data_IF_545795277147
#
_entry.id   IF_545795277147
#
_cell.length_a   1.000
_cell.length_b   1.000
_cell.length_c   1.000
_cell.angle_alpha   90.00
_cell.angle_beta   90.00
_cell.angle_gamma   90.00
#
_symmetry.space_group_name_H-M   'P 1'
#
loop_
_entity.id
_entity.type
_entity.pdbx_description
1 polymer ?
#
# COMPACT_ATOMS: atom_id res chain seq x y z
N UNK A 1 -0.82 1.29 -7.40
CA UNK A 1 -2.28 1.42 -8.03
C UNK A 1 -3.20 0.37 -7.94
N UNK A 2 -4.17 1.73 -7.53
CA UNK A 2 -5.78 1.16 -7.21
C UNK A 2 -6.79 0.97 -8.46
N UNK A 3 -7.07 0.13 -9.38
CA UNK A 3 -7.55 0.19 -10.19
C UNK A 3 -9.33 0.44 -9.76
N UNK A 4 -10.12 0.55 -10.39
CA UNK A 4 -11.65 0.52 -10.39
C UNK A 4 -12.41 0.02 -11.36
N UNK A 5 -13.91 -0.36 -10.22
CA UNK A 5 -14.89 -1.19 -11.54
C UNK A 5 -14.87 0.19 -12.78
N UNK A 6 -16.03 -0.19 -13.38
CA UNK A 6 -16.16 0.75 -14.79
C UNK A 6 -17.37 1.96 -14.61
N UNK A 7 -17.88 1.74 -13.42
CA UNK A 7 -18.22 2.79 -12.70
C UNK A 7 -18.37 3.32 -11.33
N UNK A 8 -18.70 4.43 -10.83
CA UNK A 8 -18.36 4.65 -9.45
C UNK A 8 -19.95 3.59 -8.38
N UNK A 9 -18.67 3.27 -6.97
CA UNK A 9 -19.54 2.03 -6.30
C UNK A 9 -19.56 2.31 -5.36
N UNK A 10 -20.07 2.04 -4.28
CA UNK A 10 -20.15 2.22 -2.54
C UNK A 10 -18.89 1.70 -1.78
N UNK A 11 -18.61 0.72 -2.62
CA UNK A 11 -17.79 -0.34 -1.64
C UNK A 11 -16.43 0.40 -2.10
N UNK A 12 -16.14 1.34 -2.53
CA UNK A 12 -14.64 1.94 -2.85
C UNK A 12 -14.41 2.47 -1.81
N UNK A 13 -13.09 2.46 -1.18
CA UNK A 13 -12.40 2.76 0.06
C UNK A 13 -12.49 4.03 -0.23
N UNK A 14 -13.02 4.97 0.30
CA UNK A 14 -13.03 6.22 1.25
C UNK A 14 -12.05 6.63 2.43
N UNK A 15 -11.59 5.40 2.99
CA UNK A 15 -10.47 5.77 3.56
C UNK A 15 -9.78 4.65 3.57
N UNK A 16 -8.45 4.55 3.84
CA UNK A 16 -7.83 2.84 3.83
C UNK A 16 -6.16 2.95 4.33
N UNK A 17 -5.64 2.44 4.60
CA UNK A 17 -4.03 2.26 5.25
C UNK A 17 -3.07 1.23 4.51
N UNK A 18 -1.88 2.14 4.21
CA UNK A 18 -1.00 0.76 3.82
C UNK A 18 -0.01 0.30 4.56
N UNK A 19 0.10 -0.82 4.88
CA UNK A 19 1.48 -0.82 5.69
C UNK A 19 2.08 -1.51 4.68
N UNK A 20 3.74 -1.33 5.42
CA UNK A 20 4.27 -3.13 4.66
C UNK A 20 5.78 -3.39 6.19
N UNK A 21 6.23 -4.53 5.45
CA UNK A 21 7.30 -4.91 6.66
C UNK A 21 8.09 -5.77 6.44
N UNK A 22 8.96 -6.28 6.68
CA UNK A 22 9.82 -7.81 6.67
C UNK A 22 9.08 -9.05 6.41
N UNK A 23 8.54 -8.81 7.79
CA UNK A 23 7.59 -9.93 8.65
C UNK A 23 6.30 -9.44 9.00
N UNK A 24 5.54 -10.40 8.61
CA UNK A 24 3.66 -10.02 8.00
C UNK A 24 3.12 -10.01 9.21
N UNK A 25 3.71 -10.68 10.92
CA UNK A 25 2.99 -10.63 12.32
C UNK A 25 3.81 -9.79 12.90
N UNK A 26 5.45 -9.49 12.63
CA UNK A 26 6.03 -8.24 12.87
C UNK A 26 5.48 -6.79 13.19
N UNK A 27 6.72 -6.07 13.04
CA UNK A 27 6.37 -4.32 13.28
C UNK A 27 6.47 -4.03 11.94
N UNK A 28 5.28 -3.53 11.22
CA UNK A 28 4.75 -2.96 9.84
C UNK A 28 4.68 -1.37 10.29
N UNK A 29 5.68 -0.76 8.81
CA UNK A 29 5.62 0.83 8.71
C UNK A 29 4.30 0.91 7.90
N UNK A 30 3.66 2.25 8.80
CA UNK A 30 2.69 2.91 7.88
C UNK A 30 3.22 3.63 6.92
N UNK A 31 3.19 2.89 5.79
CA UNK A 31 3.66 3.52 4.21
C UNK A 31 2.89 4.55 3.55
N UNK A 32 1.25 4.54 3.81
CA UNK A 32 0.33 5.44 3.30
C UNK A 32 -1.09 5.38 3.84
N UNK A 33 -1.51 6.41 4.04
CA UNK A 33 -2.85 6.87 4.84
C UNK A 33 -3.65 7.39 3.60
N UNK A 34 -4.63 7.21 2.90
CA UNK A 34 -5.41 7.99 1.99
C UNK A 34 -6.81 7.37 1.80
N UNK A 35 -7.61 8.05 0.38
CA UNK A 35 -8.98 7.65 0.21
C UNK A 35 -8.73 7.33 -1.29
N UNK A 36 -9.49 6.59 -1.79
CA UNK A 36 -10.10 6.53 -3.30
C UNK A 36 -10.89 7.55 -3.61
N UNK A 37 -11.14 8.29 -4.52
CA UNK A 37 -12.20 8.63 -5.04
C UNK A 37 -13.54 7.94 -5.49
N UNK A 38 -14.67 8.65 -6.01
CA UNK A 38 -15.96 7.49 -5.56
C UNK A 38 -16.21 7.37 -7.57
N UNK A 39 -14.95 7.54 -8.45
CA UNK A 39 -15.09 7.12 -10.09
C UNK A 39 -14.73 5.95 -10.53
N UNK A 40 -14.27 6.35 -11.83
CA UNK A 40 -13.90 5.07 -12.51
C UNK A 40 -13.02 5.00 -12.44
N UNK A 41 -11.76 6.19 -11.96
CA UNK A 41 -10.53 6.08 -12.53
C UNK A 41 -9.32 5.62 -11.52
N UNK A 42 -8.28 4.77 -12.37
CA UNK A 42 -7.64 4.27 -11.34
C UNK A 42 -6.63 5.31 -10.86
N UNK A 43 -6.52 4.99 -9.81
CA UNK A 43 -5.34 6.04 -9.18
C UNK A 43 -4.13 5.35 -8.44
N UNK A 44 -2.84 6.35 -8.66
CA UNK A 44 -1.62 5.78 -8.19
C UNK A 44 -1.08 6.85 -7.11
N UNK A 45 -0.54 5.89 -5.84
CA UNK A 45 -0.43 6.82 -4.65
C UNK A 45 1.34 6.61 -3.94
N UNK A 46 2.30 7.40 -4.25
CA UNK A 46 3.44 7.07 -3.24
C UNK A 46 3.63 6.33 -2.28
N UNK A 47 4.19 5.13 -1.80
CA UNK A 47 4.21 4.66 -0.84
C UNK A 47 5.37 5.17 -0.25
N UNK A 48 5.57 5.66 1.27
CA UNK A 48 6.68 5.67 2.13
C UNK A 48 7.67 4.73 1.61
N UNK A 49 9.16 4.97 1.24
CA UNK A 49 10.09 3.68 1.23
C UNK A 49 11.23 4.43 2.45
N UNK A 50 11.28 5.53 2.77
CA UNK A 50 12.59 5.61 3.64
C UNK A 50 12.11 6.31 4.83
N UNK A 51 12.82 6.43 6.08
CA UNK A 51 13.26 7.07 7.09
C UNK A 51 14.28 7.95 7.29
N UNK A 52 14.57 8.86 7.36
CA UNK A 52 15.66 10.03 7.09
C UNK A 52 16.19 9.63 5.74
N UNK A 53 17.52 9.24 6.02
CA UNK A 53 18.18 8.95 4.79
C UNK A 53 18.15 7.77 4.71
N UNK A 54 17.84 6.83 5.24
CA UNK A 54 17.83 5.10 5.13
C UNK A 54 16.77 4.65 4.61
N UNK A 55 16.33 3.77 3.22
CA UNK A 55 15.61 3.19 2.12
C UNK A 55 15.59 2.32 3.41
N UNK A 56 14.35 1.40 3.32
CA UNK A 56 14.05 0.15 3.96
C UNK A 56 13.38 -0.62 2.80
N UNK A 57 13.47 -2.35 2.89
CA UNK A 57 13.19 -3.00 2.18
C UNK A 57 11.86 -3.97 2.43
N UNK A 58 10.52 -3.41 1.77
CA UNK A 58 9.00 -3.91 2.05
C UNK A 58 9.10 -5.92 1.09
N UNK A 59 9.21 -6.54 2.18
CA UNK A 59 8.76 -7.82 1.44
C UNK A 59 7.03 -8.28 1.67
N UNK A 60 6.21 -7.47 2.42
CA UNK A 60 5.04 -8.04 2.77
C UNK A 60 4.33 -6.35 2.69
N UNK A 61 2.98 -6.56 2.07
CA UNK A 61 2.24 -5.56 2.36
C UNK A 61 1.17 -5.59 2.74
N UNK A 62 0.50 -5.20 3.30
CA UNK A 62 -1.16 -5.36 3.88
C UNK A 62 -2.21 -3.79 3.74
N UNK A 63 -3.01 -3.99 3.23
CA UNK A 63 -4.27 -2.95 2.96
C UNK A 63 -5.26 -3.00 3.94
N UNK A 64 -5.05 -1.78 4.61
CA UNK A 64 -6.06 -1.93 5.51
C UNK A 64 -7.34 -1.05 5.04
N UNK A 65 -8.78 -1.66 5.33
CA UNK A 65 -9.49 -0.55 4.61
C UNK A 65 -10.51 -0.29 6.22
N UNK A 66 -10.75 1.10 6.29
CA UNK A 66 -11.06 1.46 7.20
C UNK A 66 -12.45 2.27 6.98
N UNK A 67 -12.66 3.10 5.85
CA UNK A 67 -14.27 3.18 5.28
C UNK A 67 -14.53 3.25 3.77
N UNK A 68 -16.23 2.85 3.37
CA UNK A 68 -16.06 3.09 2.31
C UNK A 68 -17.19 3.82 1.94
N UNK A 69 -17.42 4.13 0.92
CA UNK A 69 -18.35 5.37 0.65
C UNK A 69 -19.81 5.15 0.95
N UNK A 70 -19.90 3.76 0.78
CA UNK A 70 -21.64 3.14 1.79
C UNK A 70 -21.48 2.77 2.71
N UNK A 71 -22.58 3.16 3.81
CA UNK A 71 -22.11 2.99 5.40
C UNK A 71 -22.70 1.52 5.89
N UNK A 72 -22.79 0.61 5.09
CA UNK A 72 -24.04 -0.50 5.03
C UNK A 72 -23.28 -1.97 4.03
N UNK A 73 -22.29 -1.38 3.39
CA UNK A 73 -21.56 -2.53 2.22
C UNK A 73 -20.16 -2.90 2.84
N UNK A 74 -19.94 -3.46 2.25
CA UNK A 74 -18.08 -4.45 2.22
C UNK A 74 -17.21 -3.84 1.89
N UNK A 75 -16.38 -3.83 2.20
CA UNK A 75 -15.14 -3.21 1.40
C UNK A 75 -14.92 -3.73 0.48
N UNK A 76 -14.35 -3.32 -0.89
CA UNK A 76 -13.72 -3.87 -1.85
C UNK A 76 -12.74 -2.79 -2.67
N UNK A 77 -11.54 -4.09 -3.02
CA UNK A 77 -10.19 -3.70 -3.79
C UNK A 77 -10.62 -4.29 -5.34
N UNK A 78 -11.06 -3.98 -6.15
CA UNK A 78 -11.24 -4.30 -7.88
C UNK A 78 -9.81 -4.41 -8.25
N UNK A 79 -8.52 -4.14 -7.98
CA UNK A 79 -7.04 -4.52 -8.63
C UNK A 79 -6.18 -3.96 -7.79
N UNK A 80 -5.16 -3.78 -7.75
CA UNK A 80 -4.06 -3.77 -7.09
C UNK A 80 -2.81 -3.81 -7.99
N UNK A 81 -1.40 -2.94 -7.94
CA UNK A 81 -0.38 -3.22 -8.78
C UNK A 81 0.19 -2.34 -7.73
N UNK A 82 1.97 -3.30 -7.40
CA UNK A 82 2.36 -2.48 -7.17
C UNK A 82 3.89 -2.59 -7.79
N UNK A 83 4.41 -1.19 -7.43
CA UNK A 83 5.84 -0.47 -8.15
C UNK A 83 6.98 -0.48 -7.89
N UNK A 84 8.03 -0.47 -7.78
CA UNK A 84 9.45 -1.04 -7.14
C UNK A 84 10.34 -0.61 -7.69
N UNK A 85 11.44 -0.94 -7.01
CA UNK A 85 12.66 -1.65 -7.17
C UNK A 85 12.64 -2.74 -6.72
N UNK A 86 12.52 -3.94 -7.43
CA UNK A 86 13.07 -5.43 -7.43
C UNK A 86 14.34 -6.40 -7.60
N UNK A 87 15.30 -5.38 -8.28
CA UNK A 87 16.07 -5.93 -8.74
C UNK A 87 16.95 -6.44 -7.61
N UNK A 88 17.13 -8.10 -7.58
CA UNK A 88 17.98 -8.75 -6.28
C UNK A 88 19.00 -8.32 -5.47
N UNK A 89 20.06 -7.96 -6.60
CA UNK A 89 21.34 -7.09 -5.78
C UNK A 89 20.93 -5.97 -5.17
N UNK A 90 20.40 -5.05 -5.85
CA UNK A 90 19.85 -3.64 -4.89
C UNK A 90 19.24 -4.22 -3.95
N UNK A 91 18.17 -5.05 -3.89
CA UNK A 91 17.32 -5.20 -2.61
C UNK A 91 18.22 -5.81 -1.68
N UNK A 92 18.87 -6.77 -2.45
CA UNK A 92 20.06 -7.62 -0.78
C UNK A 92 20.50 -6.69 -0.09
N UNK A 93 21.38 -5.23 -0.98
CA UNK A 93 22.12 -5.03 -0.39
C UNK A 93 21.69 -3.99 0.50
N UNK A 94 20.37 -3.48 0.55
CA UNK A 94 19.41 -2.40 1.22
C UNK A 94 18.73 -3.58 2.03
N UNK A 95 18.39 -4.34 2.21
CA UNK A 95 18.20 -5.17 3.56
C UNK A 95 19.40 -6.18 4.56
N UNK A 96 20.30 -6.09 3.91
CA UNK A 96 22.06 -5.66 5.20
C UNK A 96 22.07 -4.72 5.53
N UNK A 97 21.81 -3.50 4.85
CA UNK A 97 21.93 -2.50 5.69
C UNK A 97 20.97 -1.75 6.60
N UNK A 98 19.36 -2.38 6.05
CA UNK A 98 19.01 -2.35 7.20
C UNK A 98 18.85 -2.92 8.66
N UNK A 99 19.14 -4.13 7.88
CA UNK A 99 18.85 -5.01 9.03
C UNK A 99 20.73 -5.22 10.09
N UNK A 100 21.81 -4.10 10.03
CA UNK A 100 22.60 -3.59 10.69
C UNK A 100 22.46 -2.61 11.50
N UNK A 101 21.24 -2.33 11.46
CA UNK A 101 21.03 -0.98 12.53
C UNK A 101 19.53 -1.23 13.54
#
# INVERSE_FOLDING_TARGET
>A
MFGKFYQSHVCNLKEFKVLGGLDPDGSMIELLHSGLKNDSEPEVFPLKHHYKEMVFPVQYIKIIPLAAYGTSFNFSIWYLEVTGISEKSTVHKISEEYEAV
#
